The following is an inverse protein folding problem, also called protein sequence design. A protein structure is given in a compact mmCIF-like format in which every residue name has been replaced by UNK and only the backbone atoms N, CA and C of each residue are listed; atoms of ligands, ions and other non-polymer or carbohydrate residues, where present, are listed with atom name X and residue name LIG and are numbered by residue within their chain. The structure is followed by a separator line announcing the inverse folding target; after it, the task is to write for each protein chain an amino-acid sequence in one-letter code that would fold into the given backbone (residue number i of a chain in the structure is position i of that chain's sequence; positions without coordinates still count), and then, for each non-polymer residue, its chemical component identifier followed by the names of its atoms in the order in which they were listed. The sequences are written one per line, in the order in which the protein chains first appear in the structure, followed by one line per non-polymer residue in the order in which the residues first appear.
data_IF_384333091630
#
_entry.id   IF_384333091630
#
_cell.length_a   1.000
_cell.length_b   1.000
_cell.length_c   1.000
_cell.angle_alpha   90.00
_cell.angle_beta   90.00
_cell.angle_gamma   90.00
#
_symmetry.space_group_name_H-M   'P 1'
#
loop_
_entity.id
_entity.type
_entity.pdbx_description
1 polymer ?
#
# COMPACT_ATOMS: atom_id res chain seq x y z
N UNK A 1 -3.76 -0.47 -19.09
CA UNK A 1 -3.43 1.30 -18.58
C UNK A 1 -2.87 1.48 -19.46
N UNK A 2 -2.48 2.46 -19.89
CA UNK A 2 -1.52 3.84 -20.91
C UNK A 2 -0.61 4.27 -20.31
N UNK A 3 0.87 4.75 -19.81
CA UNK A 3 1.58 5.52 -19.39
C UNK A 3 1.31 6.58 -19.46
N UNK A 4 1.25 7.64 -18.62
CA UNK A 4 0.93 8.99 -18.42
C UNK A 4 2.44 9.54 -18.41
N UNK A 5 2.84 10.66 -19.28
CA UNK A 5 4.23 11.19 -18.92
C UNK A 5 3.67 12.07 -18.28
N UNK A 6 4.80 12.36 -17.31
CA UNK A 6 4.11 13.79 -16.41
C UNK A 6 5.70 14.76 -16.80
N UNK A 7 5.66 15.96 -17.45
CA UNK A 7 6.57 16.86 -18.09
C UNK A 7 7.02 17.39 -16.52
N UNK A 8 5.92 17.62 -15.83
CA UNK A 8 6.21 18.36 -14.26
C UNK A 8 6.22 17.55 -13.27
N UNK A 9 7.35 16.34 -13.08
CA UNK A 9 7.41 15.59 -11.93
C UNK A 9 8.75 15.73 -11.05
N UNK A 10 9.45 17.11 -11.07
CA UNK A 10 9.90 17.89 -10.33
C UNK A 10 9.48 18.54 -9.03
N UNK A 11 7.69 18.32 -9.34
CA UNK A 11 6.44 19.02 -8.44
C UNK A 11 6.01 18.54 -7.34
N UNK A 12 6.47 16.93 -7.30
CA UNK A 12 6.08 16.34 -6.31
C UNK A 12 4.95 15.52 -7.00
N UNK A 13 4.36 14.40 -6.15
CA UNK A 13 3.84 13.29 -6.08
C UNK A 13 2.39 13.60 -6.39
N UNK A 14 2.17 14.69 -6.12
CA UNK A 14 0.71 15.45 -6.05
C UNK A 14 0.75 15.83 -7.62
N UNK A 15 1.60 16.32 -8.16
CA UNK A 15 1.31 16.69 -9.92
C UNK A 15 1.34 15.54 -10.37
N UNK A 16 1.87 14.51 -9.92
CA UNK A 16 2.29 13.09 -10.86
C UNK A 16 0.66 12.61 -10.91
N UNK A 17 0.05 12.31 -9.27
CA UNK A 17 -1.06 11.87 -9.46
C UNK A 17 -2.20 12.51 -10.02
N UNK A 18 -2.38 13.56 -10.01
CA UNK A 18 -3.23 14.66 -10.66
C UNK A 18 -3.01 14.45 -12.50
N UNK A 19 -1.89 14.36 -12.72
CA UNK A 19 -1.71 14.07 -14.46
C UNK A 19 -2.22 12.65 -14.89
N UNK A 20 -2.45 11.67 -13.61
CA UNK A 20 -3.66 10.19 -13.87
C UNK A 20 -5.03 10.42 -13.41
N UNK A 21 -5.46 11.55 -13.39
CA UNK A 21 -6.91 11.39 -13.42
C UNK A 21 -7.95 10.80 -14.01
N UNK A 22 -8.03 10.95 -15.26
CA UNK A 22 -8.25 10.82 -16.69
C UNK A 22 -8.23 8.78 -16.51
N UNK A 23 -7.13 8.60 -15.40
CA UNK A 23 -7.41 6.92 -15.36
C UNK A 23 -8.12 6.40 -14.09
N UNK A 24 -8.06 7.61 -13.00
CA UNK A 24 -8.24 7.10 -11.63
C UNK A 24 -9.70 7.56 -11.70
N UNK A 25 -10.09 8.67 -12.24
CA UNK A 25 -11.85 8.99 -12.27
C UNK A 25 -12.33 8.60 -13.58
N UNK A 26 -12.77 7.40 -13.31
CA UNK A 26 -13.43 6.35 -14.54
C UNK A 26 -14.51 5.55 -14.01
N UNK A 27 -15.04 5.71 -13.07
CA UNK A 27 -15.93 5.64 -12.22
C UNK A 27 -15.84 3.80 -11.56
N UNK A 28 -14.62 3.28 -11.77
CA UNK A 28 -14.21 1.85 -10.93
C UNK A 28 -13.71 2.05 -10.43
N UNK A 29 -12.95 0.75 -9.22
CA UNK A 29 -11.81 0.72 -8.50
C UNK A 29 -10.45 1.22 -8.89
N UNK A 30 -9.69 1.39 -8.03
CA UNK A 30 -8.49 1.99 -8.53
C UNK A 30 -7.47 1.43 -6.74
N UNK A 31 -6.59 1.07 -8.10
CA UNK A 31 -5.56 -0.02 -6.93
C UNK A 31 -4.17 1.36 -7.35
N UNK A 32 -4.33 2.23 -6.40
CA UNK A 32 -2.90 3.03 -5.90
C UNK A 32 -1.61 2.35 -5.24
N UNK A 33 -0.06 2.38 -5.60
CA UNK A 33 0.74 1.95 -5.11
C UNK A 33 1.74 2.99 -5.55
N UNK A 34 3.06 3.04 -4.55
CA UNK A 34 3.96 3.55 -5.00
C UNK A 34 4.69 3.21 -5.84
N UNK A 35 5.62 3.42 -6.22
CA UNK A 35 6.84 3.13 -7.98
C UNK A 35 8.26 2.34 -7.24
N UNK A 36 8.30 2.81 -5.93
CA UNK A 36 9.77 1.84 -5.04
C UNK A 36 10.07 1.26 -3.92
N UNK A 37 8.54 0.36 -3.95
CA UNK A 37 8.51 -0.79 -2.79
C UNK A 37 8.79 -1.91 -3.88
N UNK A 38 9.31 -2.81 -3.27
CA UNK A 38 9.98 -4.05 -3.61
C UNK A 38 9.00 -4.90 -2.34
N UNK A 39 8.33 -6.11 -2.23
CA UNK A 39 7.39 -6.83 -1.71
C UNK A 39 7.08 -8.35 -1.80
N UNK A 40 6.78 -8.90 -1.05
CA UNK A 40 6.07 -10.40 -1.45
C UNK A 40 5.16 -10.15 -1.99
N UNK A 41 4.41 -11.43 -2.72
CA UNK A 41 3.24 -11.57 -3.46
C UNK A 41 2.04 -11.31 -2.70
N UNK A 42 1.98 -11.89 -1.11
CA UNK A 42 1.36 -12.03 -0.31
C UNK A 42 0.66 -10.65 0.43
N UNK A 43 1.64 -9.97 0.03
CA UNK A 43 1.18 -7.60 0.39
C UNK A 43 0.45 -7.67 -0.27
N UNK A 44 0.17 -7.45 -1.82
CA UNK A 44 -0.45 -7.50 -2.44
C UNK A 44 -1.99 -8.05 -1.99
N UNK A 45 -1.81 -9.48 -2.11
CA UNK A 45 -2.59 -10.32 -2.11
C UNK A 45 -3.67 -9.93 -0.77
N UNK A 46 -3.14 -9.74 0.00
CA UNK A 46 -4.30 -8.86 1.50
C UNK A 46 -4.36 -8.32 1.26
N UNK A 47 -4.14 -7.31 0.58
CA UNK A 47 -5.06 -5.73 0.08
C UNK A 47 -5.86 -5.81 -0.81
N UNK A 48 -6.14 -7.32 -2.12
CA UNK A 48 -6.30 -7.63 -2.92
C UNK A 48 -8.03 -8.22 -2.41
N UNK A 49 -7.75 -9.24 -1.41
CA UNK A 49 -8.76 -9.58 -0.77
C UNK A 49 -9.51 -9.41 0.36
N UNK A 50 -8.56 -8.12 1.11
CA UNK A 50 -9.40 -7.76 2.31
C UNK A 50 -10.98 -7.68 2.08
N UNK A 51 -11.65 -7.54 1.20
CA UNK A 51 -13.52 -7.67 1.12
C UNK A 51 -13.61 -6.03 1.28
N UNK A 52 -12.57 -4.86 1.50
CA UNK A 52 -12.97 -3.98 2.02
C UNK A 52 -12.92 -3.02 0.71
N UNK A 53 -13.86 -2.03 0.53
CA UNK A 53 -14.02 -1.20 -0.41
C UNK A 53 -12.90 -0.30 -0.58
N UNK A 54 -12.86 0.56 0.58
CA UNK A 54 -11.08 1.48 0.76
C UNK A 54 -10.43 0.54 1.71
N UNK A 55 -9.40 0.19 1.47
CA UNK A 55 -8.14 -0.70 2.37
C UNK A 55 -6.92 -0.31 1.86
N UNK A 56 -5.81 0.06 2.91
CA UNK A 56 -4.08 0.65 3.02
C UNK A 56 -3.59 -1.02 3.72
N UNK A 57 -2.77 -0.44 3.51
CA UNK A 57 -1.27 -1.94 4.20
C UNK A 57 -0.33 -0.80 5.28
N UNK A 58 -0.63 -1.75 6.43
CA UNK A 58 0.38 -0.95 7.34
C UNK A 58 1.52 -2.36 7.85
N UNK A 59 2.17 -2.13 8.39
CA UNK A 59 3.44 -2.93 8.85
C UNK A 59 3.49 -2.22 10.28
N UNK A 60 3.48 -3.16 11.09
CA UNK A 60 3.57 -2.43 12.71
C UNK A 60 5.15 -2.58 13.18
N UNK A 61 5.80 -3.31 12.30
CA UNK A 61 7.55 -3.51 12.50
C UNK A 61 8.34 -2.19 11.52
N UNK A 62 8.50 -1.10 11.93
CA UNK A 62 9.21 -0.24 11.03
C UNK A 62 9.78 -0.01 11.80
N UNK A 63 11.20 1.27 11.04
CA UNK A 63 11.77 1.97 12.05
C UNK A 63 11.67 3.33 12.54
N UNK A 64 11.32 3.96 13.48
CA UNK A 64 11.06 4.92 13.93
C UNK A 64 11.96 6.30 13.12
N UNK A 65 11.21 7.38 12.30
CA UNK A 65 11.50 8.10 11.82
C UNK A 65 10.67 9.43 11.75
N UNK A 66 11.21 10.22 10.48
CA UNK A 66 10.28 11.99 10.13
C UNK A 66 9.73 11.20 9.03
N UNK A 67 10.68 10.01 7.91
CA UNK A 67 10.08 9.61 6.69
C UNK A 67 8.78 8.81 6.70
N UNK A 68 8.67 8.21 7.22
CA UNK A 68 7.68 6.77 7.45
C UNK A 68 6.11 7.76 7.71
N UNK A 69 5.38 7.57 6.44
CA UNK A 69 3.88 8.01 7.05
C UNK A 69 3.36 6.68 7.94
N UNK A 70 2.85 7.09 8.54
CA UNK A 70 1.94 6.80 10.19
C UNK A 70 0.48 6.30 9.91
N UNK A 71 0.13 5.12 10.16
CA UNK A 71 -1.00 4.89 10.09
C UNK A 71 -1.66 4.48 11.85
N UNK A 72 -2.41 5.27 12.51
CA UNK A 72 -2.67 5.19 13.88
C UNK A 72 -3.99 4.32 13.55
N UNK A 73 -4.12 3.33 15.20
CA UNK A 73 -5.63 2.65 14.99
C UNK A 73 -5.65 2.68 16.12
N UNK A 74 -7.21 2.84 16.47
CA UNK A 74 -7.95 2.41 17.95
C UNK A 74 -9.00 1.57 17.66
N UNK A 75 -9.41 1.11 19.06
CA UNK A 75 -11.06 0.31 18.66
C UNK A 75 -10.91 -0.35 17.07
N UNK A 76 -9.59 -1.14 16.85
CA UNK A 76 -10.09 -1.85 14.83
C UNK A 76 -10.14 -0.60 14.19
N UNK A 77 -10.56 1.18 14.25
CA UNK A 77 -10.25 1.44 13.39
C UNK A 77 -9.12 2.61 12.45
N UNK A 78 -9.01 3.21 12.10
CA UNK A 78 -8.24 4.04 11.58
C UNK A 78 -8.40 5.33 12.24
N UNK A 79 -7.86 6.19 12.97
CA UNK A 79 -7.86 7.02 13.30
C UNK A 79 -7.08 8.66 12.90
N UNK A 80 -6.05 7.99 12.66
CA UNK A 80 -5.01 9.06 12.39
C UNK A 80 -4.09 8.36 10.86
N UNK A 81 -3.60 9.19 9.77
CA UNK A 81 -2.83 9.62 9.14
C UNK A 81 -2.14 9.98 8.28
N UNK A 82 -0.25 9.94 8.07
CA UNK A 82 0.32 11.13 7.66
C UNK A 82 1.56 10.86 8.63
N UNK A 83 2.60 11.40 8.39
CA UNK A 83 4.14 11.46 8.42
C UNK A 83 3.84 12.10 10.60
N UNK A 84 3.12 12.83 10.56
CA UNK A 84 2.74 13.25 11.82
C UNK A 84 1.21 12.51 12.75
N UNK A 85 1.41 11.95 14.14
CA UNK A 85 -0.15 11.65 14.58
C UNK A 85 -0.36 12.54 15.57
N UNK A 86 -1.68 12.84 15.69
CA UNK A 86 -1.79 14.12 16.32
C UNK A 86 -2.87 13.20 17.43
N UNK A 87 -3.55 12.64 16.79
CA UNK A 87 -4.92 12.05 17.50
C UNK A 87 -4.11 10.32 18.45
N UNK A 88 -4.97 10.10 19.86
CA UNK A 88 -4.51 9.03 20.49
C UNK A 88 -4.68 7.96 20.24
N UNK A 89 -3.93 6.77 20.33
CA UNK A 89 -4.21 5.76 19.62
C UNK A 89 -3.73 4.30 20.41
N UNK A 90 -4.30 3.28 20.10
CA UNK A 90 -3.63 2.13 20.71
C UNK A 90 -2.58 1.85 20.17
N UNK A 91 -2.57 1.18 18.91
CA UNK A 91 -1.04 1.14 17.76
C UNK A 91 -0.91 1.95 16.86
N UNK A 92 0.16 2.57 16.00
CA UNK A 92 0.45 2.63 15.30
C UNK A 92 1.45 1.77 13.88
N UNK A 93 1.47 1.83 12.81
CA UNK A 93 2.29 1.22 11.80
C UNK A 93 2.70 1.67 10.66
N UNK A 94 3.49 1.80 9.87
CA UNK A 94 3.87 2.43 8.57
C UNK A 94 2.94 1.83 7.70
N UNK A 95 2.45 2.91 6.60
CA UNK A 95 1.92 2.72 5.46
C UNK A 95 2.65 1.86 4.34
N UNK A 96 2.25 0.86 3.60
CA UNK A 96 3.22 0.35 2.59
C UNK A 96 3.00 1.36 1.36
N UNK A 97 2.25 2.14 1.29
CA UNK A 97 2.35 2.65 -0.26
C UNK A 97 1.21 2.49 -1.12
N UNK A 98 0.35 1.19 -0.74
CA UNK A 98 -0.71 0.56 -1.17
C UNK A 98 -2.41 0.59 -0.78
N UNK A 99 -3.13 1.08 -1.52
CA UNK A 99 -4.12 1.35 -1.44
C UNK A 99 -5.06 0.87 -2.18
N UNK A 100 -6.05 0.04 -2.02
CA UNK A 100 -7.23 -0.12 -2.86
C UNK A 100 -8.27 0.91 -2.19
N UNK A 101 -8.81 1.65 -3.17
CA UNK A 101 -9.91 2.42 -3.70
C UNK A 101 -11.08 2.49 -3.90
N UNK A 102 -12.22 2.69 -3.58
CA UNK A 102 -13.90 2.89 -4.70
C UNK A 102 -13.54 3.94 -5.48
N UNK A 103 -14.14 4.05 -6.70
CA UNK A 103 -14.14 5.35 -7.14
C UNK A 103 -14.49 6.01 -6.98
N UNK A 104 -14.83 6.57 -6.11
CA UNK A 104 -15.76 7.90 -5.13
C UNK A 104 -14.52 8.38 -4.51
N UNK A 105 -13.76 7.39 -3.51
CA UNK A 105 -12.68 7.89 -2.66
C UNK A 105 -11.42 8.12 -3.71
N UNK A 106 -11.27 7.43 -4.93
CA UNK A 106 -9.91 8.20 -6.04
C UNK A 106 -10.57 9.74 -6.46
N UNK A 107 -11.66 9.75 -6.65
CA UNK A 107 -11.93 10.82 -6.92
C UNK A 107 -12.11 12.18 -5.96
N UNK A 108 -12.30 11.89 -4.91
CA UNK A 108 -12.58 12.55 -3.51
C UNK A 108 -10.80 13.21 -3.72
N UNK A 109 -10.06 12.28 -3.87
CA UNK A 109 -8.32 12.34 -3.33
C UNK A 109 -7.83 13.28 -4.52
N UNK A 110 -8.28 12.94 -6.07
CA UNK A 110 -7.81 13.90 -6.76
C UNK A 110 -8.55 15.19 -6.61
N UNK A 111 -9.92 15.36 -6.34
CA UNK A 111 -10.18 16.60 -5.65
C UNK A 111 -9.66 17.45 -4.84
N UNK A 112 -9.22 17.01 -3.47
CA UNK A 112 -8.17 17.74 -2.75
C UNK A 112 -7.14 17.84 -3.10
N UNK A 113 -6.13 17.49 -3.91
CA UNK A 113 -4.67 17.52 -4.56
C UNK A 113 -5.38 18.63 -5.54
N UNK A 114 -6.11 18.36 -6.77
CA UNK A 114 -7.00 19.72 -6.99
C UNK A 114 -6.46 21.15 -6.45
N UNK A 115 -7.42 21.32 -5.27
CA UNK A 115 -7.58 22.28 -4.08
C UNK A 115 -6.37 22.46 -3.91
N UNK A 116 -5.36 21.42 -3.39
CA UNK A 116 -3.67 21.87 -2.81
C UNK A 116 -3.35 22.78 -4.15
N UNK A 117 -3.36 22.38 -5.67
CA UNK A 117 -2.42 22.78 -6.63
C UNK A 117 -3.58 24.42 -7.09
N UNK A 118 -4.84 24.69 -7.02
CA UNK A 118 -5.40 25.97 -7.50
C UNK A 118 -4.96 27.00 -5.74
N UNK A 119 -4.70 26.41 -4.66
CA UNK A 119 -4.04 27.55 -3.49
C UNK A 119 -2.32 28.11 -3.83
N UNK A 120 -1.72 27.34 -4.51
CA UNK A 120 0.10 27.10 -4.62
C UNK A 120 0.12 26.43 -3.43
N UNK A 121 1.63 26.81 -3.21
CA UNK A 121 2.90 26.12 -3.87
C UNK A 121 2.75 24.45 -3.58
N UNK A 122 3.12 23.83 -4.51
CA UNK A 122 3.22 22.09 -5.13
C UNK A 122 3.69 21.41 -4.09
N UNK A 123 4.13 21.54 -2.93
CA UNK A 123 5.17 20.89 -1.36
C UNK A 123 3.94 19.93 -1.25
N UNK A 124 3.11 19.73 -1.19
CA UNK A 124 2.24 18.84 -0.33
C UNK A 124 2.08 17.73 -1.37
N UNK A 125 2.26 16.17 -0.30
CA UNK A 125 2.56 14.75 -1.09
C UNK A 125 0.75 14.33 -1.37
N UNK A 126 0.69 13.63 -1.79
CA UNK A 126 -0.51 13.01 -1.92
C UNK A 126 -1.35 12.18 -0.96
N UNK A 127 -0.05 12.03 0.09
CA UNK A 127 -0.79 11.11 1.57
C UNK A 127 -1.29 12.26 2.07
N UNK A 128 -1.32 13.42 1.98
CA UNK A 128 -1.94 14.71 2.73
C UNK A 128 -3.18 14.85 2.22
N UNK A 129 -3.57 14.72 1.01
CA UNK A 129 -5.08 14.91 0.40
C UNK A 129 -5.58 13.02 0.84
N UNK A 130 -4.14 12.08 1.11
CA UNK A 130 -5.26 10.79 1.79
C UNK A 130 -6.17 11.24 3.16
N UNK A 131 -5.08 11.84 3.86
CA UNK A 131 -5.20 12.21 5.44
C UNK A 131 -6.52 12.96 5.57
N UNK A 132 -6.64 14.42 4.35
CA UNK A 132 -7.91 14.78 4.69
C UNK A 132 -9.03 14.60 3.75
N UNK A 133 -9.10 13.76 3.39
CA UNK A 133 -10.18 12.76 2.93
C UNK A 133 -10.77 11.79 3.72
N UNK A 134 -9.56 12.09 4.83
CA UNK A 134 -10.18 10.66 5.58
C UNK A 134 -10.90 11.66 7.31
N UNK A 135 -10.28 12.89 7.22
CA UNK A 135 -11.10 13.50 7.93
C UNK A 135 -10.94 13.10 9.34
N UNK A 136 -11.14 14.42 10.01
CA UNK A 136 -10.98 14.03 11.62
C UNK A 136 -11.75 13.14 12.27
N UNK A 137 -12.96 12.22 11.74
CA UNK A 137 -14.14 11.84 12.24
C UNK A 137 -13.44 10.15 12.16
N UNK A 138 -14.60 9.54 12.93
CA UNK A 138 -14.52 8.11 13.81
C UNK A 138 -14.77 6.93 12.84
N UNK A 139 -15.04 7.51 11.91
CA UNK A 139 -15.32 6.90 10.41
C UNK A 139 -14.45 7.21 9.13
N UNK A 140 -13.37 7.41 8.71
CA UNK A 140 -12.55 7.10 7.89
C UNK A 140 -12.65 7.09 6.24
N UNK A 141 -13.76 6.02 5.96
CA UNK A 141 -14.22 5.25 5.16
C UNK A 141 -12.97 3.85 4.48
N UNK A 142 -11.92 4.40 5.56
CA UNK A 142 -10.37 3.41 5.27
C UNK A 142 -10.83 2.30 6.51
N UNK A 143 -10.65 1.17 6.03
CA UNK A 143 -9.84 -0.31 6.30
C UNK A 143 -8.47 -0.04 6.26
N UNK A 144 -7.64 -1.12 6.97
CA UNK A 144 -6.40 -1.45 6.88
C UNK A 144 -6.25 -3.17 7.06
N UNK A 145 -5.08 -3.91 6.37
CA UNK A 145 -4.39 -4.85 6.39
C UNK A 145 -3.26 -5.51 6.97
N UNK A 146 -3.12 -5.79 7.84
CA UNK A 146 -1.83 -5.92 8.94
C UNK A 146 -1.06 -6.88 7.90
N UNK A 147 0.11 -6.10 7.74
CA UNK A 147 1.26 -7.16 6.84
C UNK A 147 2.21 -7.67 7.70
N UNK A 148 2.31 -6.99 8.81
CA UNK A 148 3.75 -7.48 9.62
C UNK A 148 4.32 -8.36 9.96
N UNK A 149 5.42 -8.21 9.43
CA UNK A 149 6.45 -9.67 9.30
C UNK A 149 6.68 -10.32 8.11
N UNK A 150 5.44 -9.89 7.13
CA UNK A 150 6.05 -9.78 5.41
C UNK A 150 7.00 -9.22 5.07
N UNK A 151 8.08 -9.89 4.08
CA UNK A 151 9.21 -9.39 3.47
C UNK A 151 8.94 -8.24 2.64
N UNK A 152 8.85 -6.48 2.80
CA UNK A 152 9.56 -5.45 2.09
C UNK A 152 10.39 -4.39 2.12
N UNK A 153 10.36 -3.46 1.55
CA UNK A 153 11.01 -2.49 1.55
C UNK A 153 10.88 -1.12 0.71
N UNK A 154 11.00 -0.11 1.03
CA UNK A 154 10.87 1.23 -0.19
C UNK A 154 12.52 1.42 -0.29
N UNK A 155 12.82 1.57 -1.47
CA UNK A 155 14.24 1.82 -1.95
C UNK A 155 14.38 3.25 -2.17
N UNK A 156 14.40 4.14 -1.37
CA UNK A 156 14.81 5.73 -1.51
C UNK A 156 16.55 5.79 -1.60
N UNK A 157 16.95 5.15 -0.77
CA UNK A 157 18.63 5.01 -0.82
C UNK A 157 19.27 3.88 -1.01
N UNK A 158 20.94 4.36 -1.82
CA UNK A 158 21.42 3.40 -1.69
C UNK A 158 21.85 2.18 -0.99
N UNK A 159 21.64 2.15 0.54
CA UNK A 159 21.57 1.09 1.23
C UNK A 159 20.46 0.54 1.20
N UNK A 160 19.11 0.62 0.91
CA UNK A 160 17.88 0.34 0.73
C UNK A 160 18.26 -1.18 -0.41
N UNK A 161 18.94 -0.87 -1.56
CA UNK A 161 19.14 -1.97 -2.65
C UNK A 161 20.14 -2.51 -2.07
N UNK A 162 21.04 -2.52 -1.38
CA UNK A 162 21.56 -3.38 -0.52
C UNK A 162 20.77 -3.90 0.57
N UNK A 163 19.74 -4.00 1.23
CA UNK A 163 19.24 -4.42 2.47
C UNK A 163 18.46 -4.82 1.30
N UNK A 164 17.73 -4.78 0.35
CA UNK A 164 16.83 -5.30 -0.49
C UNK A 164 17.27 -6.72 -1.01
N UNK A 165 18.26 -6.50 -1.78
CA UNK A 165 19.41 -7.41 -2.20
C UNK A 165 19.72 -8.79 -1.03
N UNK A 166 20.68 -8.29 -0.06
CA UNK A 166 21.24 -9.24 1.11
C UNK A 166 19.83 -9.61 1.80
N UNK A 167 18.80 -9.22 2.22
CA UNK A 167 17.97 -9.71 3.24
C UNK A 167 16.46 -10.24 3.12
N UNK A 168 15.75 -8.66 2.02
CA UNK A 168 14.28 -8.73 1.63
C UNK A 168 14.50 -9.95 0.54
N UNK A 169 14.97 -10.11 -0.22
CA UNK A 169 14.81 -10.72 -1.67
C UNK A 169 15.10 -12.69 -1.44
N UNK A 170 15.85 -12.75 -0.53
CA UNK A 170 16.22 -14.03 0.18
C UNK A 170 14.91 -14.20 0.78
N UNK A 171 14.13 -13.64 1.47
CA UNK A 171 13.29 -14.19 2.01
C UNK A 171 11.98 -13.84 1.45
N UNK A 172 11.60 -13.26 0.34
CA UNK A 172 10.94 -13.31 -0.53
C UNK A 172 10.83 -14.91 -1.54
N UNK A 173 12.33 -15.26 -1.86
CA UNK A 173 12.98 -16.73 -2.58
C UNK A 173 12.50 -17.40 -1.91
N UNK A 174 12.75 -17.74 -0.82
CA UNK A 174 12.77 -18.88 0.58
C UNK A 174 11.17 -19.21 0.38
N UNK A 175 10.61 -18.41 0.16
CA UNK A 175 8.99 -18.83 0.21
C UNK A 175 8.77 -19.44 -1.01
N UNK A 176 8.70 -18.54 -2.36
CA UNK A 176 8.67 -19.59 -3.54
C UNK A 176 9.27 -20.59 -3.85
N UNK A 177 10.25 -21.24 -3.45
CA UNK A 177 11.33 -22.33 -2.89
C UNK A 177 10.14 -23.36 -2.16
N UNK A 178 9.57 -22.97 -1.05
CA UNK A 178 8.72 -23.63 -0.16
C UNK A 178 7.53 -24.12 -1.29
N UNK A 179 6.99 -22.69 -1.35
CA UNK A 179 5.24 -23.36 -2.63
C UNK A 179 5.81 -24.07 -3.40
N UNK A 180 6.94 -24.04 -4.38
CA UNK A 180 7.06 -25.21 -5.28
C UNK A 180 7.39 -26.21 -5.03
N UNK A 181 7.85 -26.69 -3.58
CA UNK A 181 7.92 -28.33 -3.25
C UNK A 181 6.89 -28.89 -2.17
N UNK A 182 6.00 -27.57 -1.90
CA UNK A 182 4.72 -28.50 -1.62
C UNK A 182 3.70 -28.69 -2.83
N UNK A 183 3.46 -28.44 -3.76
CA UNK A 183 2.72 -28.70 -4.95
C UNK A 183 3.26 -29.73 -5.86
N UNK A 184 4.72 -29.62 -5.80
CA UNK A 184 5.64 -30.74 -6.32
C UNK A 184 5.13 -32.24 -5.72
N UNK A 185 4.78 -32.25 -4.00
CA UNK A 185 4.29 -33.53 -3.15
C UNK A 185 2.86 -34.32 -3.26
N UNK A 186 2.26 -33.65 -4.33
CA UNK A 186 0.34 -34.02 -4.01
C UNK A 186 0.28 -35.17 -5.25
N UNK A 187 1.01 -36.03 -5.51
CA UNK A 187 0.60 -37.31 -5.82
C UNK A 187 0.88 -38.66 -5.43
N UNK A 188 0.61 -39.27 -3.95
CA UNK A 188 1.18 -40.69 -3.87
C UNK A 188 0.01 -41.21 -2.88
N UNK A 189 -1.07 -41.63 -3.08
CA UNK A 189 -2.04 -42.53 -2.85
C UNK A 189 -2.82 -43.51 -3.77
N UNK A 190 -2.47 -45.02 -3.57
CA UNK A 190 -2.93 -46.39 -3.93
C UNK A 190 -3.11 -46.62 -5.67
N UNK A 191 -2.28 -47.37 -5.84
CA UNK A 191 -2.45 -48.35 -6.81
C UNK A 191 -2.97 -49.76 -5.95
N UNK A 192 -4.36 -50.16 -6.57
CA UNK A 192 -5.02 -51.20 -6.03
C UNK A 192 -4.63 -52.28 -6.20
N UNK A 193 -4.65 -53.59 -5.24
CA UNK A 193 -4.93 -54.59 -5.73
C UNK A 193 -6.12 -55.16 -4.75
N UNK A 194 -7.42 -55.88 -4.78
CA UNK A 194 -7.27 -57.46 -5.54
C UNK A 194 -7.81 -57.66 -6.31
N UNK A 195 -8.01 -58.95 -6.75
CA UNK A 195 -9.04 -60.23 -7.27
C UNK A 195 -8.72 -60.14 -8.88
N UNK A 196 -8.86 -61.16 -9.39
CA UNK A 196 -8.69 -62.53 -9.43
C UNK A 196 -7.57 -63.43 -9.93
#
# INVERSE_FOLDING_TARGET
MKPVYNEDFLQGNSVTLRKTCDQLCRGEPVLLMDGDVLYDDRILGRLLNSGHQNSLLLDRHFSLGEEPVKVAVRDGAIVDFGKIIGTEYDFFGESVGFFCLSAHMAEAIIAFIQNYLDQGPHDRPYEDAIHDVMGGSSATGFDFEDITGLPWIEIDFTHDIEHARNVILPRIRKKLAKVLRVGAGGQSIISSQPNQ
#
